data_IF_397884649831
#
_entry.id   IF_397884649831
#
_cell.length_a   1.000
_cell.length_b   1.000
_cell.length_c   1.000
_cell.angle_alpha   90.00
_cell.angle_beta   90.00
_cell.angle_gamma   90.00
#
_symmetry.space_group_name_H-M   'P 1'
#
loop_
_entity.id
_entity.type
_entity.pdbx_description
1 polymer ?
#
# COMPACT_ATOMS: atom_id res chain seq x y z
N UNK A 1 1.55 -3.98 -12.21
CA UNK A 1 0.84 -2.49 -13.29
C UNK A 1 0.82 -2.35 -14.04
N UNK A 2 -0.52 -2.08 -14.97
CA UNK A 2 0.03 -1.42 -15.82
C UNK A 2 -0.72 0.02 -15.95
N UNK A 3 0.67 0.77 -17.36
CA UNK A 3 0.49 1.95 -17.54
C UNK A 3 -1.07 2.42 -18.49
N UNK A 4 -1.67 3.28 -17.72
CA UNK A 4 -2.52 3.67 -18.98
C UNK A 4 -2.31 5.08 -19.71
N UNK A 5 -2.82 5.34 -20.99
CA UNK A 5 -2.87 6.65 -21.42
C UNK A 5 -4.24 6.86 -21.95
N UNK A 6 -4.52 8.16 -21.31
CA UNK A 6 -6.41 8.34 -21.39
C UNK A 6 -6.33 9.91 -21.64
N UNK A 7 -6.95 10.11 -22.60
CA UNK A 7 -8.00 11.58 -22.54
C UNK A 7 -9.43 11.59 -22.23
N UNK A 8 -9.21 12.16 -21.01
CA UNK A 8 -10.91 13.07 -20.54
C UNK A 8 -11.14 14.12 -20.15
N UNK A 9 -11.91 14.37 -19.95
CA UNK A 9 -12.98 16.13 -19.40
C UNK A 9 -13.37 16.19 -17.98
N UNK A 10 -12.56 17.02 -17.81
CA UNK A 10 -12.38 17.33 -15.93
C UNK A 10 -14.02 17.54 -15.47
N UNK A 11 -14.33 16.97 -14.68
CA UNK A 11 -15.85 16.95 -13.92
C UNK A 11 -15.90 17.92 -12.97
N UNK A 12 -14.72 17.22 -11.88
CA UNK A 12 -14.47 17.64 -10.20
C UNK A 12 -13.26 17.59 -10.20
N UNK A 13 -12.09 18.55 -9.62
CA UNK A 13 -11.02 18.72 -8.60
C UNK A 13 -11.06 18.95 -7.72
N UNK A 14 -11.07 18.24 -6.53
CA UNK A 14 -10.82 18.19 -4.85
C UNK A 14 -9.26 18.08 -4.40
N UNK A 15 -9.15 19.32 -4.30
CA UNK A 15 -7.23 20.01 -4.12
C UNK A 15 -7.53 20.37 -2.90
N UNK A 16 -8.32 21.52 -1.70
CA UNK A 16 -8.07 22.19 -0.86
C UNK A 16 -8.11 21.63 -0.32
N UNK A 17 -7.05 21.72 0.50
CA UNK A 17 -6.55 20.58 1.87
C UNK A 17 -7.17 21.00 3.05
N UNK A 18 -7.74 22.03 3.39
CA UNK A 18 -9.09 22.34 4.32
C UNK A 18 -10.58 21.17 4.36
N UNK A 19 -10.90 20.95 3.46
CA UNK A 19 -11.83 20.52 2.68
C UNK A 19 -11.10 19.22 2.67
N UNK A 20 -10.25 18.37 3.10
CA UNK A 20 -10.09 17.08 2.00
C UNK A 20 -9.48 16.04 3.33
N UNK A 21 -9.52 15.04 3.13
CA UNK A 21 -8.45 14.24 3.84
C UNK A 21 -8.29 12.64 3.23
N UNK A 22 -6.50 12.59 3.09
CA UNK A 22 -5.97 12.84 3.93
C UNK A 22 -5.39 14.06 3.53
N UNK A 23 -4.82 14.96 4.57
CA UNK A 23 -4.13 16.62 3.30
C UNK A 23 -3.11 15.87 2.60
N UNK A 24 -2.72 16.06 1.63
CA UNK A 24 -1.97 16.10 0.47
C UNK A 24 -1.81 15.15 -0.60
N UNK A 25 -3.39 14.50 -0.27
CA UNK A 25 -3.90 13.80 -1.67
C UNK A 25 -5.25 14.39 -2.01
N UNK A 26 -4.87 14.43 -3.55
CA UNK A 26 -5.83 15.32 -4.52
C UNK A 26 -6.46 14.35 -5.16
N UNK A 27 -8.01 14.41 -5.45
CA UNK A 27 -8.76 13.87 -5.85
C UNK A 27 -9.14 14.34 -7.81
N UNK A 28 -9.16 14.16 -8.99
CA UNK A 28 -9.60 13.98 -9.84
C UNK A 28 -10.72 13.25 -10.49
N UNK A 29 -12.00 13.81 -10.33
CA UNK A 29 -13.52 13.37 -11.41
C UNK A 29 -12.95 13.20 -12.92
N UNK A 30 -13.06 13.10 -13.65
CA UNK A 30 -13.22 13.06 -15.13
C UNK A 30 -13.57 11.88 -16.08
N UNK A 31 -14.35 12.31 -16.75
CA UNK A 31 -15.34 11.08 -17.71
C UNK A 31 -15.75 10.09 -17.27
N UNK A 32 -16.16 10.34 -15.77
CA UNK A 32 -16.55 9.47 -15.35
C UNK A 32 -15.87 8.25 -14.36
N UNK A 33 -14.63 8.64 -14.60
CA UNK A 33 -12.97 8.09 -14.05
C UNK A 33 -12.67 8.86 -12.92
N UNK A 34 -12.02 8.09 -11.66
CA UNK A 34 -11.91 8.78 -10.03
C UNK A 34 -10.25 8.58 -10.87
N UNK A 35 -9.54 9.95 -10.36
CA UNK A 35 -8.10 9.63 -10.66
C UNK A 35 -7.36 10.17 -9.05
N UNK A 36 -6.35 9.47 -8.42
CA UNK A 36 -5.65 10.15 -7.07
C UNK A 36 -4.27 10.37 -7.65
N UNK A 37 -4.15 10.99 -6.60
CA UNK A 37 -2.16 11.57 -6.66
C UNK A 37 -2.26 12.55 -5.44
N UNK A 38 -0.69 12.31 -4.59
CA UNK A 38 0.18 12.91 -3.70
C UNK A 38 0.67 14.09 -4.24
N UNK A 39 0.38 15.33 -3.51
CA UNK A 39 0.83 16.38 -4.27
C UNK A 39 2.59 17.01 -3.95
N UNK A 40 2.74 16.37 -3.11
CA UNK A 40 4.03 15.80 -2.75
C UNK A 40 4.80 15.33 -3.58
N UNK A 41 4.42 14.54 -4.52
CA UNK A 41 5.01 13.51 -5.82
C UNK A 41 5.40 14.33 -6.44
N UNK A 42 4.84 15.35 -7.02
CA UNK A 42 5.07 16.18 -8.10
C UNK A 42 5.66 17.90 -7.80
N UNK A 43 6.65 18.62 -8.43
CA UNK A 43 6.57 19.82 -8.90
C UNK A 43 5.85 20.71 -8.91
N UNK A 44 5.88 21.89 -8.66
CA UNK A 44 4.74 23.25 -8.75
C UNK A 44 2.92 22.62 -8.79
N UNK A 45 2.62 21.47 -8.02
CA UNK A 45 1.33 20.81 -8.09
C UNK A 45 0.12 21.76 -8.17
N UNK A 46 0.47 22.64 -6.96
CA UNK A 46 -0.74 23.80 -6.51
C UNK A 46 -0.59 24.76 -7.44
N UNK A 47 0.08 25.23 -8.49
CA UNK A 47 -0.26 25.96 -9.18
C UNK A 47 -1.04 25.39 -10.06
N UNK A 48 -0.74 24.05 -10.77
CA UNK A 48 -1.44 23.72 -11.91
C UNK A 48 -2.66 23.14 -11.44
N UNK A 49 -2.82 22.48 -10.30
CA UNK A 49 -4.13 22.20 -10.25
C UNK A 49 -4.90 23.57 -10.25
N UNK A 50 -4.77 24.99 -9.42
CA UNK A 50 -5.60 26.06 -9.41
C UNK A 50 -6.03 26.47 -10.93
N UNK A 51 -5.33 25.97 -11.56
CA UNK A 51 -5.51 26.47 -13.04
C UNK A 51 -6.81 25.90 -13.86
N UNK A 52 -6.69 24.59 -13.53
CA UNK A 52 -7.61 23.70 -13.86
C UNK A 52 -9.37 23.75 -13.74
N UNK A 53 -10.10 24.00 -14.67
CA UNK A 53 -11.49 24.23 -14.35
C UNK A 53 -12.11 22.94 -15.38
N UNK A 54 -13.79 22.92 -14.33
CA UNK A 54 -14.02 21.86 -15.20
C UNK A 54 -14.70 21.79 -16.41
N UNK A 55 -14.46 20.88 -17.22
CA UNK A 55 -14.86 20.35 -18.79
C UNK A 55 -13.26 21.05 -19.74
N UNK A 56 -12.45 21.18 -18.91
CA UNK A 56 -10.92 21.15 -19.24
C UNK A 56 -10.57 19.75 -20.08
N UNK A 57 -9.70 19.55 -20.92
CA UNK A 57 -9.66 18.08 -21.46
C UNK A 57 -8.04 17.93 -21.49
N UNK A 58 -8.02 17.01 -20.47
CA UNK A 58 -6.36 16.74 -19.92
C UNK A 58 -6.16 15.42 -20.59
N UNK A 59 -5.19 15.00 -20.77
CA UNK A 59 -4.12 14.11 -21.52
C UNK A 59 -3.82 13.57 -20.05
N UNK A 60 -3.84 12.08 -19.69
CA UNK A 60 -3.83 11.65 -18.12
C UNK A 60 -2.49 9.94 -18.50
N UNK A 61 -1.43 10.21 -18.18
CA UNK A 61 -0.60 8.62 -17.77
C UNK A 61 -1.27 7.90 -16.16
N UNK A 62 -1.81 6.95 -15.99
CA UNK A 62 -2.23 6.57 -14.66
C UNK A 62 -2.23 5.18 -14.48
N UNK A 63 -2.09 4.72 -13.36
CA UNK A 63 -1.85 2.53 -13.22
C UNK A 63 -3.21 2.76 -12.35
N UNK A 64 -3.92 1.82 -13.37
CA UNK A 64 -5.36 1.05 -12.69
C UNK A 64 -4.82 0.27 -10.97
N UNK A 65 -5.80 0.66 -10.16
CA UNK A 65 -5.63 0.02 -8.80
C UNK A 65 -6.92 -0.85 -8.99
N UNK A 66 -7.04 -1.38 -7.65
CA UNK A 66 -7.66 -2.79 -7.19
C UNK A 66 -9.35 -2.63 -7.37
N UNK A 67 -9.02 -1.56 -7.01
CA UNK A 67 -10.64 -0.47 -6.86
C UNK A 67 -11.38 -0.45 -7.75
N UNK A 68 -10.66 -0.20 -9.02
CA UNK A 68 -10.78 0.51 -10.49
C UNK A 68 -10.93 1.90 -10.73
N UNK A 69 -10.07 2.62 -9.79
CA UNK A 69 -9.66 3.99 -9.59
C UNK A 69 -8.10 4.48 -10.47
N UNK A 70 -7.66 5.30 -10.40
CA UNK A 70 -6.64 5.45 -11.01
C UNK A 70 -5.63 6.49 -10.55
N UNK A 71 -3.86 6.05 -10.40
CA UNK A 71 -2.98 6.78 -9.62
C UNK A 71 -2.38 7.51 -10.66
N UNK A 72 -2.36 8.92 -10.71
CA UNK A 72 -2.13 9.54 -12.16
C UNK A 72 -0.49 9.15 -11.53
N UNK A 73 0.34 9.41 -12.87
CA UNK A 73 1.76 9.39 -13.24
C UNK A 73 2.35 10.65 -14.11
N UNK A 74 1.48 11.25 -14.80
CA UNK A 74 1.37 12.69 -15.09
C UNK A 74 -0.21 13.48 -15.75
N UNK A 75 0.05 14.54 -15.77
CA UNK A 75 -1.00 15.14 -16.30
C UNK A 75 -0.62 16.18 -17.56
N UNK A 76 -1.10 16.53 -18.71
CA UNK A 76 -0.56 17.36 -19.36
C UNK A 76 -2.00 17.95 -19.58
N UNK A 77 -1.94 19.42 -20.56
CA UNK A 77 -3.03 19.85 -20.79
C UNK A 77 -2.39 21.25 -22.02
N UNK A 78 -2.65 21.56 -22.86
CA UNK A 78 -2.11 22.10 -23.64
C UNK A 78 -1.76 23.36 -23.48
N UNK A 79 -2.55 24.09 -23.05
CA UNK A 79 -2.48 25.98 -22.38
C UNK A 79 -2.22 26.20 -20.78
N UNK A 80 -2.63 24.79 -19.98
CA UNK A 80 -2.29 25.18 -18.39
C UNK A 80 -0.87 24.55 -18.25
N UNK A 81 -0.48 23.79 -18.62
CA UNK A 81 1.08 23.04 -18.50
C UNK A 81 0.65 21.54 -18.23
N UNK A 82 1.85 21.18 -17.56
CA UNK A 82 1.38 19.87 -17.02
C UNK A 82 2.31 19.53 -15.49
N UNK A 83 1.99 18.28 -15.12
CA UNK A 83 2.27 17.72 -13.78
C UNK A 83 2.78 16.43 -13.99
N UNK A 84 4.48 16.63 -13.64
CA UNK A 84 5.35 15.77 -13.60
C UNK A 84 6.02 15.00 -12.87
N UNK A 85 6.15 13.93 -12.79
CA UNK A 85 7.15 13.58 -11.78
C UNK A 85 9.03 14.30 -11.74
N UNK A 86 9.31 13.91 -11.00
CA UNK A 86 10.77 14.73 -10.85
C UNK A 86 12.11 14.01 -11.97
N UNK A 87 11.75 14.80 -12.95
CA UNK A 87 13.05 14.07 -13.97
C UNK A 87 14.78 13.60 -13.77
N UNK A 88 15.08 14.17 -12.72
CA UNK A 88 16.60 14.00 -12.78
C UNK A 88 16.83 13.91 -11.31
N UNK A 89 17.18 12.92 -10.82
CA UNK A 89 17.86 12.69 -9.44
C UNK A 89 19.12 13.82 -9.30
N UNK A 90 19.16 14.78 -8.62
CA UNK A 90 19.95 16.36 -8.07
C UNK A 90 19.90 15.74 -6.65
N UNK A 91 21.06 15.94 -5.86
CA UNK A 91 21.82 15.48 -4.89
C UNK A 91 21.68 16.78 -4.41
N UNK A 92 21.31 17.42 -3.14
CA UNK A 92 21.19 18.72 -2.52
C UNK A 92 22.87 18.71 -2.17
N UNK A 93 23.97 19.92 -1.97
CA UNK A 93 25.28 19.80 -1.30
C UNK A 93 25.47 19.53 -0.13
N UNK A 94 24.04 19.39 1.01
CA UNK A 94 24.03 18.96 2.12
C UNK A 94 24.39 17.68 1.73
N UNK A 95 23.29 16.90 1.36
CA UNK A 95 22.86 15.27 1.06
C UNK A 95 24.43 15.15 0.61
N UNK A 96 24.98 15.40 -0.23
CA UNK A 96 26.52 14.85 -1.01
C UNK A 96 27.22 14.74 0.54
N UNK A 97 27.56 15.91 0.79
CA UNK A 97 28.35 15.84 1.83
C UNK A 97 28.06 14.30 3.35
N UNK A 98 26.40 14.31 3.11
CA UNK A 98 26.30 13.26 4.16
C UNK A 98 26.46 11.75 3.40
N UNK A 99 25.96 11.95 2.59
CA UNK A 99 26.28 10.74 1.32
C UNK A 99 28.21 10.26 1.42
N UNK A 100 29.15 10.81 1.25
CA UNK A 100 30.70 11.31 1.98
C UNK A 100 30.73 10.40 3.11
N UNK A 101 30.23 11.29 3.87
CA UNK A 101 30.40 10.84 5.30
C UNK A 101 30.15 9.20 5.38
N UNK A 102 28.81 8.61 4.81
CA UNK A 102 27.98 7.55 4.78
C UNK A 102 28.94 6.69 4.14
N UNK A 103 29.45 6.57 3.28
CA UNK A 103 30.58 6.42 2.68
C UNK A 103 31.96 5.78 3.80
N UNK A 104 32.40 6.70 3.74
CA UNK A 104 33.80 6.81 5.01
C UNK A 104 33.30 6.02 6.02
N UNK A 105 32.38 6.49 6.80
CA UNK A 105 31.76 5.38 7.76
C UNK A 105 31.84 4.16 7.43
N UNK A 106 31.19 3.83 6.50
CA UNK A 106 30.85 2.21 6.07
C UNK A 106 32.70 1.66 6.08
N UNK A 107 33.00 1.95 5.16
CA UNK A 107 34.86 1.62 4.61
C UNK A 107 35.09 1.69 6.11
N UNK A 108 35.75 2.79 6.73
CA UNK A 108 36.52 2.98 8.10
C UNK A 108 35.92 2.01 9.15
N UNK A 109 34.65 1.99 9.57
CA UNK A 109 33.69 0.99 10.21
C UNK A 109 34.04 -0.71 9.89
N UNK A 110 34.04 -1.03 8.61
CA UNK A 110 33.76 -1.84 7.80
C UNK A 110 35.11 -2.80 8.25
N UNK A 111 36.35 -1.57 7.78
CA UNK A 111 37.67 -2.28 7.72
C UNK A 111 38.16 -2.43 9.50
N UNK A 112 37.21 -1.66 9.74
CA UNK A 112 38.14 -1.84 11.59
C UNK A 112 37.18 -3.42 12.32
N UNK A 113 35.77 -3.71 12.19
CA UNK A 113 35.01 -4.42 12.37
C UNK A 113 35.75 -5.71 11.54
N UNK A 114 36.21 -5.99 10.54
CA UNK A 114 36.78 -7.34 10.32
C UNK A 114 38.09 -7.61 10.92
N UNK A 115 39.19 -6.18 10.82
CA UNK A 115 40.18 -6.25 11.54
C UNK A 115 40.26 -6.71 13.29
N UNK A 116 39.35 -6.49 13.93
CA UNK A 116 39.06 -6.63 15.68
C UNK A 116 38.47 -7.76 15.68
N UNK A 117 38.11 -8.28 14.55
CA UNK A 117 37.46 -9.94 14.38
C UNK A 117 38.50 -10.85 14.29
N UNK A 118 39.19 -10.60 13.49
CA UNK A 118 40.10 -11.64 12.81
C UNK A 118 41.83 -11.55 13.58
N UNK A 119 42.18 -10.33 13.75
CA UNK A 119 43.42 -10.10 14.35
C UNK A 119 44.15 -9.49 16.16
N UNK A 120 42.88 -9.23 15.95
CA UNK A 120 42.94 -8.72 17.51
C UNK A 120 42.52 -9.57 18.63
N UNK A 121 43.13 -10.05 20.12
CA UNK A 121 42.42 -10.95 20.92
C UNK A 121 41.19 -9.69 21.85
N UNK A 122 40.20 -10.53 22.21
CA UNK A 122 39.12 -10.25 22.60
C UNK A 122 39.18 -9.23 24.31
N UNK A 123 39.11 -8.08 23.74
CA UNK A 123 38.93 -7.21 25.40
C UNK A 123 37.67 -6.14 25.53
N UNK A 124 37.77 -5.92 26.40
CA UNK A 124 36.50 -4.77 26.36
C UNK A 124 36.17 -3.62 25.54
N UNK A 125 37.50 -2.82 25.61
CA UNK A 125 37.89 -1.96 24.67
C UNK A 125 37.51 -2.20 23.10
N UNK A 126 37.72 -3.60 22.87
CA UNK A 126 37.85 -4.09 21.78
C UNK A 126 36.51 -3.91 21.18
N UNK A 127 35.71 -4.82 22.16
CA UNK A 127 33.89 -4.98 22.10
C UNK A 127 33.32 -3.76 22.29
N UNK A 128 33.98 -2.21 22.37
CA UNK A 128 33.03 -1.23 22.61
C UNK A 128 33.50 -0.73 21.13
N UNK A 129 34.79 -0.71 21.11
CA UNK A 129 35.11 0.18 19.82
C UNK A 129 34.09 -0.48 18.37
N UNK A 130 33.95 -2.57 18.65
CA UNK A 130 33.50 -2.79 17.75
C UNK A 130 31.93 -2.69 17.39
N UNK A 131 31.39 -2.49 18.74
CA UNK A 131 29.95 -1.81 18.99
C UNK A 131 29.92 -0.27 17.82
N UNK A 132 30.68 0.36 17.93
CA UNK A 132 30.39 1.37 17.59
C UNK A 132 30.31 1.55 16.03
N UNK A 133 31.94 1.01 15.40
CA UNK A 133 32.11 0.53 14.15
C UNK A 133 30.72 0.12 13.61
N UNK A 134 30.64 -1.05 13.96
CA UNK A 134 29.57 -2.08 13.54
C UNK A 134 27.83 -0.88 13.38
N UNK A 135 27.82 -0.04 14.64
CA UNK A 135 26.66 0.70 14.42
C UNK A 135 26.79 1.87 13.77
N UNK A 136 28.20 3.02 13.14
CA UNK A 136 28.60 3.50 12.27
C UNK A 136 28.41 3.25 10.83
N UNK A 137 28.66 1.61 10.52
CA UNK A 137 28.44 0.84 8.94
C UNK A 137 26.97 0.85 8.94
N UNK A 138 26.03 0.20 9.79
CA UNK A 138 24.87 0.14 9.77
C UNK A 138 23.92 1.65 9.19
N UNK A 139 24.41 2.54 9.95
CA UNK A 139 23.94 3.82 9.72
C UNK A 139 24.39 4.58 7.58
N UNK A 140 25.90 4.27 7.90
CA UNK A 140 26.47 4.36 6.76
C UNK A 140 25.80 3.62 5.10
N UNK A 141 25.38 2.59 5.80
CA UNK A 141 24.57 1.42 4.78
C UNK A 141 23.50 1.88 4.54
N UNK A 142 22.48 1.83 5.15
CA UNK A 142 20.82 2.35 5.86
C UNK A 142 20.63 3.60 4.52
N UNK A 143 21.95 5.23 4.80
CA UNK A 143 21.88 5.92 4.14
C UNK A 143 22.14 5.78 2.68
N UNK A 144 23.50 5.15 2.32
CA UNK A 144 23.56 4.80 1.16
C UNK A 144 22.74 4.03 0.25
N UNK A 145 21.90 2.58 1.04
CA UNK A 145 20.76 2.64 0.40
C UNK A 145 19.28 3.16 0.20
N UNK A 146 19.21 4.00 0.95
CA UNK A 146 17.82 4.55 0.86
C UNK A 146 18.16 5.19 -0.65
N UNK A 147 19.51 6.45 -0.47
CA UNK A 147 19.81 7.09 -2.15
C UNK A 147 20.03 6.56 -3.38
N UNK A 148 20.33 5.30 -3.08
CA UNK A 148 20.84 4.41 -3.95
C UNK A 148 19.40 3.88 -4.78
N UNK A 149 18.33 3.37 -3.33
CA UNK A 149 16.74 3.18 -4.06
C UNK A 149 15.93 4.53 -5.00
N UNK A 150 15.96 5.54 -3.98
CA UNK A 150 16.06 6.86 -5.27
C UNK A 150 16.03 6.64 -6.58
N UNK A 151 17.38 6.34 -6.29
CA UNK A 151 18.15 6.86 -8.20
C UNK A 151 17.77 5.39 -8.87
N UNK A 152 18.01 4.61 -8.34
CA UNK A 152 17.10 2.83 -8.94
C UNK A 152 15.72 3.15 -9.38
N UNK A 153 14.96 3.64 -8.25
CA UNK A 153 13.60 3.92 -8.59
C UNK A 153 13.57 4.93 -9.96
N UNK A 154 13.87 5.67 -10.41
CA UNK A 154 14.08 6.90 -11.46
C UNK A 154 14.99 6.51 -12.32
N UNK A 155 15.48 5.31 -12.45
CA UNK A 155 16.06 4.70 -13.51
C UNK A 155 15.79 3.82 -13.90
N UNK A 156 14.38 3.09 -13.16
CA UNK A 156 13.61 2.18 -13.94
C UNK A 156 13.06 2.38 -15.30
N UNK A 157 13.30 1.00 -16.01
CA UNK A 157 12.33 1.27 -16.99
C UNK A 157 10.89 1.66 -17.67
N UNK A 158 10.13 1.44 -16.46
CA UNK A 158 8.89 1.97 -16.41
C UNK A 158 9.19 3.63 -16.21
N UNK A 159 9.86 3.83 -15.48
CA UNK A 159 9.91 5.16 -14.79
C UNK A 159 9.83 6.08 -16.32
N UNK A 160 11.22 5.67 -16.97
CA UNK A 160 11.59 6.30 -17.97
C UNK A 160 10.49 6.09 -19.35
N UNK A 161 9.95 4.98 -19.23
CA UNK A 161 8.58 4.80 -20.05
C UNK A 161 7.76 5.90 -20.28
N UNK A 162 7.42 6.13 -18.78
CA UNK A 162 5.98 7.49 -18.54
C UNK A 162 6.30 8.41 -19.11
N UNK A 163 7.93 9.01 -18.75
CA UNK A 163 8.46 10.37 -19.43
C UNK A 163 8.15 10.66 -20.91
N UNK A 164 8.91 9.74 -21.54
CA UNK A 164 8.91 9.45 -22.98
C UNK A 164 7.97 9.48 -23.20
N UNK A 165 6.79 9.10 -22.61
CA UNK A 165 5.29 9.27 -23.35
C UNK A 165 4.71 10.36 -23.12
N UNK A 166 5.13 11.05 -22.21
CA UNK A 166 5.04 13.07 -21.66
C UNK A 166 5.62 13.41 -22.61
N UNK A 167 6.94 13.34 -23.16
CA UNK A 167 7.55 14.14 -23.73
C UNK A 167 7.01 13.86 -25.62
N UNK A 168 6.37 12.87 -25.80
CA UNK A 168 5.90 12.72 -26.95
C UNK A 168 4.15 13.31 -27.35
N UNK A 169 3.91 13.52 -26.13
CA UNK A 169 2.75 14.14 -26.04
C UNK A 169 2.56 15.38 -26.17
N UNK A 170 3.54 16.13 -25.78
CA UNK A 170 3.91 17.32 -25.56
C UNK A 170 4.29 17.39 -27.50
N UNK A 171 5.41 17.05 -27.83
CA UNK A 171 5.49 16.94 -29.28
C UNK A 171 4.47 16.80 -30.06
N UNK A 172 2.99 16.52 -29.71
CA UNK A 172 2.15 16.24 -30.37
C UNK A 172 2.07 14.98 -31.09
N UNK A 173 3.03 14.25 -30.98
CA UNK A 173 2.54 12.51 -31.44
C UNK A 173 2.07 11.80 -31.14
N UNK A 174 0.87 12.27 -30.21
CA UNK A 174 -0.19 11.47 -29.60
C UNK A 174 -1.78 11.24 -30.06
N UNK A 175 -1.93 10.40 -30.53
CA UNK A 175 -3.39 10.70 -31.33
C UNK A 175 -4.74 10.09 -30.41
N UNK A 176 -6.00 10.85 -30.15
CA UNK A 176 -7.03 10.10 -29.49
C UNK A 176 -7.47 9.13 -30.22
N UNK A 177 -7.99 8.26 -29.21
CA UNK A 177 -8.61 6.64 -30.50
C UNK A 177 -10.24 7.13 -30.56
N UNK A 178 -10.38 6.42 -31.32
CA UNK A 178 -12.01 6.65 -31.76
C UNK A 178 -13.35 6.18 -30.78
N UNK A 179 -12.39 5.60 -29.95
CA UNK A 179 -13.62 6.08 -28.46
C UNK A 179 -13.51 6.79 -28.16
N UNK A 180 -12.46 7.73 -28.16
CA UNK A 180 -12.26 9.61 -27.72
C UNK A 180 -11.84 9.03 -25.80
N UNK A 181 -11.49 8.38 -25.54
CA UNK A 181 -10.98 8.04 -23.89
C UNK A 181 -9.42 7.54 -24.09
N UNK A 182 -8.80 6.94 -25.05
CA UNK A 182 -7.60 6.32 -25.08
C UNK A 182 -6.64 7.34 -26.04
N UNK A 183 -5.73 7.21 -25.66
CA UNK A 183 -4.33 8.21 -25.89
C UNK A 183 -3.53 6.76 -26.94
N UNK A 184 -3.64 7.12 -27.74
CA UNK A 184 -2.35 6.40 -29.15
C UNK A 184 -1.03 7.11 -29.24
N UNK A 185 -0.21 6.32 -28.18
CA UNK A 185 1.39 7.53 -28.57
C UNK A 185 2.19 6.75 -29.20
N UNK A 186 2.69 6.91 -30.25
CA UNK A 186 3.30 6.59 -31.37
C UNK A 186 4.43 5.51 -31.07
N UNK A 187 4.87 4.53 -31.16
CA UNK A 187 6.06 3.80 -30.87
C UNK A 187 5.99 3.34 -28.76
N UNK A 188 4.66 3.55 -28.36
CA UNK A 188 4.66 3.08 -27.09
C UNK A 188 3.39 2.07 -27.33
N UNK A 189 3.50 1.00 -26.87
CA UNK A 189 2.50 -0.04 -26.28
C UNK A 189 1.90 0.20 -24.92
N UNK A 190 0.32 0.52 -25.65
CA UNK A 190 -0.76 1.03 -24.44
C UNK A 190 -1.24 -0.47 -24.10
N UNK A 191 -1.84 -0.50 -23.07
CA UNK A 191 -2.64 -2.00 -22.49
C UNK A 191 -4.37 -1.62 -22.44
N UNK A 192 -5.49 -2.02 -23.52
CA UNK A 192 -6.25 -1.94 -23.83
C UNK A 192 -7.05 -1.99 -22.10
N UNK A 193 -7.94 -0.77 -21.87
CA UNK A 193 -8.63 -0.81 -20.41
C UNK A 193 -9.28 -2.05 -20.14
N UNK A 194 -8.87 -2.52 -19.22
CA UNK A 194 -9.67 -4.14 -18.84
C UNK A 194 -11.74 -3.48 -18.66
N UNK A 195 -12.22 -4.28 -19.19
CA UNK A 195 -13.46 -4.77 -18.96
C UNK A 195 -13.70 -5.00 -17.24
N UNK A 196 -14.36 -4.29 -16.46
CA UNK A 196 -14.04 -4.65 -15.02
C UNK A 196 -15.08 -5.76 -14.97
N UNK A 197 -15.23 -7.16 -15.17
CA UNK A 197 -16.37 -7.95 -14.93
C UNK A 197 -16.95 -7.73 -14.10
N UNK A 198 -18.44 -7.54 -14.25
CA UNK A 198 -19.51 -6.86 -13.34
C UNK A 198 -20.36 -8.45 -12.76
N UNK A 199 -19.81 -8.96 -11.36
CA UNK A 199 -19.59 -10.13 -10.84
C UNK A 199 -20.96 -10.42 -10.36
N UNK A 200 -22.29 -10.65 -10.39
CA UNK A 200 -23.24 -11.26 -9.80
C UNK A 200 -22.99 -12.29 -8.90
N UNK A 201 -22.86 -11.68 -7.37
CA UNK A 201 -22.36 -12.49 -6.59
C UNK A 201 -23.60 -12.56 -5.61
N UNK A 202 -24.38 -13.33 -5.23
CA UNK A 202 -25.47 -13.65 -4.09
C UNK A 202 -25.02 -13.17 -2.65
N UNK A 203 -25.28 -12.18 -1.99
CA UNK A 203 -24.61 -11.89 -0.58
C UNK A 203 -25.46 -13.14 0.10
N UNK A 204 -25.53 -12.94 1.06
CA UNK A 204 -26.03 -14.35 2.74
C UNK A 204 -26.74 -12.72 2.56
N UNK A 205 -28.13 -13.27 3.16
CA UNK A 205 -28.99 -12.59 4.02
C UNK A 205 -28.50 -12.23 5.52
N UNK A 206 -28.09 -10.77 5.59
CA UNK A 206 -28.57 -10.73 6.70
C UNK A 206 -30.03 -10.32 7.76
N UNK A 207 -29.80 -11.37 8.60
CA UNK A 207 -31.41 -10.87 9.36
C UNK A 207 -31.35 -10.24 10.38
N UNK A 208 -30.61 -10.12 10.73
CA UNK A 208 -30.57 -8.92 11.83
C UNK A 208 -29.06 -8.68 12.01
N UNK A 209 -29.14 -6.71 11.78
CA UNK A 209 -28.06 -6.25 11.89
C UNK A 209 -27.60 -5.37 12.95
N UNK A 210 -26.77 -5.21 13.93
CA UNK A 210 -26.72 -3.88 14.88
C UNK A 210 -25.58 -3.11 14.34
N UNK A 211 -25.65 -3.03 12.65
CA UNK A 211 -24.75 -2.20 12.26
C UNK A 211 -25.95 -0.92 11.71
N UNK A 212 -25.60 0.27 12.44
CA UNK A 212 -26.28 1.35 11.65
C UNK A 212 -25.50 2.21 10.79
N UNK A 213 -26.40 2.30 10.35
CA UNK A 213 -26.44 2.71 8.65
C UNK A 213 -26.44 5.08 8.75
N UNK A 214 -25.60 5.71 8.04
CA UNK A 214 -26.26 7.23 8.08
C UNK A 214 -25.23 7.46 6.74
N UNK A 215 -26.34 8.29 5.89
CA UNK A 215 -25.95 8.65 4.87
C UNK A 215 -26.32 10.37 4.40
N UNK A 216 -25.46 10.68 3.99
CA UNK A 216 -25.98 12.03 3.88
C UNK A 216 -24.49 12.63 3.19
N UNK A 217 -24.33 14.14 2.60
CA UNK A 217 -22.83 15.15 2.16
C UNK A 217 -22.23 15.43 3.62
N UNK A 218 -21.35 14.57 3.35
CA UNK A 218 -19.88 15.04 4.47
C UNK A 218 -19.54 16.60 4.56
N UNK A 219 -19.48 17.47 5.70
CA UNK A 219 -18.84 18.22 5.97
C UNK A 219 -17.53 18.12 6.89
N UNK A 220 -16.18 18.40 6.78
CA UNK A 220 -15.32 17.62 7.53
C UNK A 220 -14.65 19.48 8.01
N UNK A 221 -14.84 19.15 9.18
CA UNK A 221 -14.33 20.37 10.23
C UNK A 221 -12.96 20.28 10.55
N UNK A 222 -12.42 18.68 10.59
CA UNK A 222 -11.11 18.95 10.89
C UNK A 222 -10.40 17.59 10.51
N UNK A 223 -9.05 17.28 9.60
CA UNK A 223 -8.23 16.04 9.53
C UNK A 223 -6.85 16.29 9.85
N UNK A 224 -6.51 15.73 11.02
CA UNK A 224 -5.38 16.02 11.63
C UNK A 224 -4.73 14.61 11.34
N UNK A 225 -2.94 14.22 11.94
CA UNK A 225 -2.18 13.63 11.02
C UNK A 225 -1.34 13.57 12.27
N UNK A 226 -1.77 12.71 12.74
CA UNK A 226 -0.95 12.27 14.30
C UNK A 226 0.09 11.20 14.39
N UNK A 227 1.18 11.66 14.13
CA UNK A 227 2.86 10.45 14.21
C UNK A 227 2.52 10.15 15.89
N UNK A 228 2.67 8.83 15.97
CA UNK A 228 2.80 8.27 17.02
C UNK A 228 4.38 7.66 17.06
N UNK A 229 4.99 7.55 17.82
CA UNK A 229 6.23 7.34 18.22
C UNK A 229 6.28 6.06 19.13
N UNK A 230 6.55 5.05 19.02
CA UNK A 230 6.23 3.58 19.68
C UNK A 230 8.18 2.94 20.18
N UNK A 231 8.45 2.00 21.03
CA UNK A 231 9.76 1.94 21.28
C UNK A 231 10.09 1.22 19.94
N UNK A 232 9.47 0.67 19.08
CA UNK A 232 10.11 -0.47 18.31
C UNK A 232 9.63 0.53 16.65
N UNK A 233 8.84 1.79 16.67
CA UNK A 233 8.44 2.40 15.17
C UNK A 233 7.85 3.59 15.45
N UNK A 234 7.62 4.08 14.66
CA UNK A 234 6.63 5.54 14.02
C UNK A 234 5.37 4.75 13.49
N UNK A 235 4.29 5.12 13.84
CA UNK A 235 2.66 4.63 13.15
C UNK A 235 2.10 6.67 13.33
N UNK A 236 1.67 6.90 11.65
CA UNK A 236 1.05 7.44 11.52
C UNK A 236 -0.49 7.34 11.48
N UNK A 237 -1.55 7.89 12.19
CA UNK A 237 -2.64 7.81 12.00
C UNK A 237 -3.41 9.35 11.57
N UNK A 238 -4.26 8.64 10.91
CA UNK A 238 -5.49 10.03 10.13
C UNK A 238 -6.26 10.16 11.16
N UNK A 239 -6.65 11.30 11.93
CA UNK A 239 -7.87 11.44 12.17
C UNK A 239 -8.59 12.49 11.87
N UNK A 240 -10.29 11.71 11.01
CA UNK A 240 -10.82 12.88 10.69
C UNK A 240 -12.19 13.22 11.57
N UNK A 241 -12.29 14.68 12.27
CA UNK A 241 -13.94 15.15 12.35
C UNK A 241 -14.69 15.90 11.16
N UNK A 242 -16.08 14.92 11.06
CA UNK A 242 -16.97 15.33 10.02
C UNK A 242 -17.82 15.39 10.66
N UNK A 243 -19.21 16.15 10.17
CA UNK A 243 -20.62 15.94 10.28
C UNK A 243 -21.25 15.11 9.17
N UNK A 244 -22.12 14.24 9.00
CA UNK A 244 -22.96 13.22 8.33
C UNK A 244 -24.49 13.77 8.23
N UNK A 245 -25.16 14.48 8.20
CA UNK A 245 -26.75 14.75 8.10
C UNK A 245 -26.74 15.20 9.70
N UNK A 246 -25.92 16.03 10.12
CA UNK A 246 -26.06 16.59 11.18
C UNK A 246 -25.61 15.75 12.51
N UNK A 247 -24.91 14.41 12.20
CA UNK A 247 -24.44 13.90 13.01
C UNK A 247 -23.04 13.57 12.99
N UNK A 248 -22.32 14.37 13.73
CA UNK A 248 -20.86 14.25 14.46
C UNK A 248 -20.30 12.93 14.46
N UNK A 249 -19.18 12.58 13.68
CA UNK A 249 -17.87 11.67 13.89
C UNK A 249 -16.69 11.96 13.31
N UNK A 250 -16.48 10.87 14.21
CA UNK A 250 -14.70 10.90 14.31
C UNK A 250 -14.17 9.42 13.58
N UNK A 251 -13.56 9.61 12.69
CA UNK A 251 -13.21 8.66 11.49
C UNK A 251 -11.32 8.37 12.36
N UNK A 252 -10.84 7.90 12.70
CA UNK A 252 -9.36 7.51 13.17
C UNK A 252 -9.21 5.90 12.12
N UNK A 253 -7.96 6.37 11.33
CA UNK A 253 -7.55 5.08 10.89
C UNK A 253 -5.62 5.39 10.40
N UNK A 254 -5.15 4.00 10.78
CA UNK A 254 -3.69 4.59 10.04
C UNK A 254 -3.56 4.41 8.81
N UNK A 255 -2.79 5.41 8.54
CA UNK A 255 -1.87 5.73 7.12
C UNK A 255 -1.52 4.39 6.49
N UNK A 256 -1.59 4.13 5.00
CA UNK A 256 -0.94 3.21 4.48
C UNK A 256 -0.15 4.09 3.77
N UNK A 257 1.08 3.38 3.50
CA UNK A 257 2.47 3.72 3.20
C UNK A 257 2.22 2.47 1.21
N UNK A 258 1.32 1.81 0.71
CA UNK A 258 1.86 1.30 0.03
C UNK A 258 0.75 1.46 -1.48
N UNK A 259 1.39 2.17 -2.65
CA UNK A 259 1.01 2.34 -3.96
C UNK A 259 0.23 1.51 -4.11
N UNK A 260 -0.44 0.35 -3.73
CA UNK A 260 -1.21 -0.29 -4.62
C UNK A 260 -2.54 -0.08 -4.63
N UNK A 261 -2.91 0.52 -3.35
CA UNK A 261 -4.06 1.24 -2.94
C UNK A 261 -3.98 2.87 -3.00
N UNK A 262 -4.81 3.67 -2.48
CA UNK A 262 -4.97 4.64 -1.76
C UNK A 262 -5.82 4.55 -0.64
N UNK A 263 -5.25 5.83 0.67
CA UNK A 263 -5.96 6.22 1.38
C UNK A 263 -7.21 6.48 1.48
N UNK A 264 -8.25 6.18 2.36
CA UNK A 264 -9.47 6.67 2.75
C UNK A 264 -9.56 8.52 1.95
N UNK A 265 -10.00 8.18 0.64
CA UNK A 265 -10.38 10.10 0.37
C UNK A 265 -11.98 10.60 0.89
N UNK A 266 -11.62 11.78 1.35
CA UNK A 266 -13.31 12.24 1.25
C UNK A 266 -13.18 13.68 1.26
N UNK A 267 -14.04 14.02 0.74
CA UNK A 267 -13.82 15.63 -0.02
C UNK A 267 -15.48 16.21 1.08
N UNK A 268 -15.25 17.45 1.01
CA UNK A 268 -16.36 18.51 1.51
C UNK A 268 -17.34 18.19 0.25
N UNK A 269 -18.78 18.02 0.83
CA UNK A 269 -19.59 18.02 -0.32
C UNK A 269 -19.89 16.19 -0.97
N UNK A 270 -19.23 15.45 -0.38
CA UNK A 270 -19.34 13.81 -0.82
C UNK A 270 -20.40 13.34 -0.41
N UNK A 271 -21.00 12.44 -0.98
CA UNK A 271 -22.12 11.71 -0.61
C UNK A 271 -21.98 10.33 -0.25
N UNK A 272 -22.00 10.41 1.13
CA UNK A 272 -20.50 9.39 1.98
C UNK A 272 -22.09 8.30 2.70
N UNK A 273 -22.20 7.21 3.09
CA UNK A 273 -22.71 6.37 4.05
C UNK A 273 -21.76 5.68 4.19
N UNK A 274 -21.94 5.94 5.83
CA UNK A 274 -20.97 5.40 6.81
C UNK A 274 -21.63 4.26 7.92
N UNK A 275 -20.77 3.02 8.03
CA UNK A 275 -21.31 2.02 8.92
C UNK A 275 -20.65 1.99 10.00
N UNK A 276 -21.62 2.27 11.16
CA UNK A 276 -20.94 2.48 12.60
C UNK A 276 -22.12 1.62 13.55
N UNK A 277 -21.18 0.88 14.50
CA UNK A 277 -21.29 0.33 15.77
C UNK A 277 -21.59 1.14 17.11
N UNK A 278 -22.36 1.34 17.73
CA UNK A 278 -22.59 2.09 18.82
C UNK A 278 -22.76 0.80 20.03
N UNK A 279 -22.34 0.75 21.14
CA UNK A 279 -22.53 -0.08 22.03
C UNK A 279 -23.70 0.67 22.67
N UNK A 280 -24.31 -0.54 24.08
CA UNK A 280 -25.90 -0.29 24.74
C UNK A 280 -25.29 1.00 25.90
N UNK A 281 -24.06 0.80 26.04
CA UNK A 281 -23.53 1.97 27.00
C UNK A 281 -23.17 3.20 26.22
N UNK A 282 -24.36 4.10 26.62
CA UNK A 282 -24.53 5.60 26.34
C UNK A 282 -23.12 6.55 26.25
N UNK A 283 -21.93 5.82 27.52
CA UNK A 283 -20.67 6.66 27.04
C UNK A 283 -19.78 6.18 26.08
N UNK A 284 -20.12 5.74 25.24
CA UNK A 284 -18.97 4.59 24.39
C UNK A 284 -19.91 5.52 23.10
N UNK A 285 -18.88 6.45 22.65
CA UNK A 285 -18.89 6.89 21.00
C UNK A 285 -19.44 5.98 20.15
N UNK A 286 -19.76 6.14 18.91
CA UNK A 286 -19.77 5.42 17.82
C UNK A 286 -19.03 5.23 17.17
N UNK A 287 -18.73 3.70 16.93
CA UNK A 287 -17.02 2.98 16.20
C UNK A 287 -17.70 3.14 14.98
N UNK A 288 -16.77 3.98 13.90
CA UNK A 288 -17.04 3.77 12.53
C UNK A 288 -16.24 2.45 12.10
N UNK A 289 -17.09 1.34 11.44
CA UNK A 289 -16.69 -0.01 10.88
C UNK A 289 -15.99 0.49 9.59
N UNK A 290 -16.83 1.01 8.41
CA UNK A 290 -16.53 1.12 7.35
C UNK A 290 -17.13 2.41 6.54
N UNK A 291 -16.60 2.81 5.57
CA UNK A 291 -17.23 3.94 4.51
C UNK A 291 -17.34 3.59 3.35
N UNK A 292 -18.65 3.84 2.78
CA UNK A 292 -18.84 3.91 1.07
C UNK A 292 -19.22 5.02 0.40
N UNK A 293 -18.22 5.80 -0.34
CA UNK A 293 -18.46 6.63 -0.84
C UNK A 293 -18.80 6.87 -2.11
N UNK A 294 -20.33 7.87 -2.57
CA UNK A 294 -21.18 7.49 -3.31
C UNK A 294 -20.72 8.14 -4.78
N UNK A 295 -19.77 9.70 -4.21
CA UNK A 295 -19.05 9.81 -4.94
C UNK A 295 -18.36 9.31 -6.27
N UNK A 296 -16.93 8.95 -5.73
CA UNK A 296 -15.74 8.21 -6.31
C UNK A 296 -16.47 6.81 -6.23
N UNK A 297 -17.46 6.16 -5.46
CA UNK A 297 -16.98 4.60 -5.47
C UNK A 297 -16.41 4.05 -4.68
N UNK A 298 -15.39 4.61 -3.48
CA UNK A 298 -14.45 3.80 -2.80
C UNK A 298 -15.37 3.53 -1.81
N UNK A 299 -15.14 1.69 -1.47
CA UNK A 299 -15.44 0.96 -0.42
C UNK A 299 -14.21 1.17 0.35
N UNK A 300 -14.83 1.33 1.74
CA UNK A 300 -13.41 1.06 2.76
C UNK A 300 -13.82 0.18 4.07
N UNK A 301 -12.95 -0.38 4.80
CA UNK A 301 -13.93 -0.99 6.09
C UNK A 301 -12.62 -0.26 6.70
N UNK A 302 -13.02 -0.04 7.90
CA UNK A 302 -12.21 0.15 9.28
C UNK A 302 -12.05 -0.55 10.26
N UNK A 303 -10.96 -1.27 10.04
CA UNK A 303 -11.12 -2.57 11.07
C UNK A 303 -10.47 -2.22 12.29
N UNK A 304 -11.44 -3.05 13.19
CA UNK A 304 -10.85 -2.47 15.29
C UNK A 304 -9.46 -3.37 14.70
N UNK A 305 -8.53 -3.58 15.73
CA UNK A 305 -6.86 -3.98 16.47
C UNK A 305 -6.85 -5.68 15.68
N UNK A 306 -7.91 -6.37 16.22
CA UNK A 306 -8.31 -7.77 16.12
C UNK A 306 -8.69 -8.15 14.76
N UNK A 307 -9.83 -7.80 14.07
CA UNK A 307 -10.23 -7.52 13.01
C UNK A 307 -9.13 -8.02 12.08
N UNK A 308 -8.31 -9.49 11.28
CA UNK A 308 -7.72 -8.98 10.32
C UNK A 308 -8.40 -9.50 9.24
N UNK A 309 -8.53 -8.50 8.32
CA UNK A 309 -9.27 -8.56 7.07
C UNK A 309 -8.52 -9.62 5.98
N UNK A 310 -9.76 -10.27 5.46
CA UNK A 310 -9.54 -11.54 4.72
C UNK A 310 -8.23 -11.68 3.35
N UNK A 311 -8.69 -10.33 2.97
CA UNK A 311 -7.61 -10.15 1.82
C UNK A 311 -6.30 -10.29 2.11
N UNK A 312 -5.79 -9.75 3.35
CA UNK A 312 -4.47 -9.04 3.57
C UNK A 312 -3.75 -10.29 4.11
N UNK A 313 -4.46 -11.40 5.36
CA UNK A 313 -4.15 -12.20 6.04
C UNK A 313 -3.45 -13.14 4.42
N UNK A 314 -4.23 -13.75 4.01
CA UNK A 314 -3.89 -14.93 2.87
C UNK A 314 -1.92 -14.28 2.62
N UNK A 315 -2.04 -12.57 1.47
CA UNK A 315 -0.78 -12.72 1.42
C UNK A 315 0.47 -12.32 2.07
N UNK A 316 0.20 -12.13 3.34
CA UNK A 316 1.09 -11.80 4.44
C UNK A 316 1.62 -12.63 4.66
N UNK A 317 0.38 -13.78 5.47
CA UNK A 317 0.67 -15.18 5.63
C UNK A 317 1.29 -15.97 4.73
N UNK A 318 1.30 -16.14 3.39
CA UNK A 318 1.91 -16.83 2.55
C UNK A 318 3.62 -16.18 2.08
N UNK A 319 3.62 -15.02 2.28
CA UNK A 319 4.63 -14.70 2.09
C UNK A 319 5.43 -15.11 3.80
N UNK A 320 5.05 -15.23 4.62
CA UNK A 320 5.59 -15.68 6.05
C UNK A 320 5.59 -17.20 5.99
N UNK A 321 4.91 -17.67 5.64
CA UNK A 321 4.98 -19.18 5.39
C UNK A 321 5.74 -19.70 4.24
N UNK A 322 6.51 -18.97 3.47
CA UNK A 322 6.96 -18.93 2.16
C UNK A 322 8.75 -18.83 2.69
N UNK A 323 9.02 -17.53 3.40
CA UNK A 323 10.36 -17.53 4.40
C UNK A 323 10.45 -18.23 5.11
N UNK A 324 9.58 -18.89 6.14
CA UNK A 324 9.75 -20.42 7.14
C UNK A 324 9.64 -21.49 6.44
N UNK A 325 8.99 -21.74 5.33
CA UNK A 325 9.36 -23.09 4.91
C UNK A 325 10.77 -23.03 4.06
N UNK A 326 11.41 -21.71 2.88
CA UNK A 326 12.82 -21.71 2.69
C UNK A 326 14.12 -22.11 4.28
N UNK A 327 13.45 -21.30 5.26
CA UNK A 327 14.55 -21.41 6.25
C UNK A 327 13.83 -23.05 7.26
N UNK A 328 13.46 -23.51 6.90
CA UNK A 328 13.42 -24.77 7.67
C UNK A 328 13.86 -25.76 6.46
N UNK A 329 13.81 -25.83 5.09
CA UNK A 329 14.21 -27.14 4.39
C UNK A 329 15.89 -26.62 3.80
N UNK A 330 16.08 -25.33 3.90
CA UNK A 330 17.47 -24.99 4.26
C UNK A 330 18.32 -25.25 4.61
N UNK A 331 17.41 -25.37 6.04
CA UNK A 331 18.50 -26.70 7.77
C UNK A 331 18.79 -27.56 7.52
N UNK A 332 17.05 -28.42 7.00
CA UNK A 332 17.64 -29.55 6.58
C UNK A 332 18.24 -29.48 5.44
N UNK A 333 18.09 -29.08 4.56
CA UNK A 333 19.22 -29.37 3.93
C UNK A 333 20.41 -29.40 4.00
N UNK A 334 21.25 -28.26 5.00
CA UNK A 334 22.41 -28.01 5.17
C UNK A 334 22.61 -29.19 6.29
N UNK A 335 21.86 -29.78 7.53
CA UNK A 335 22.30 -30.97 7.65
C UNK A 335 22.59 -32.37 7.24
N UNK A 336 21.11 -32.50 6.08
CA UNK A 336 21.73 -33.80 5.48
C UNK A 336 23.16 -33.87 4.82
N UNK A 337 23.51 -32.31 3.76
CA UNK A 337 24.72 -32.70 3.72
C UNK A 337 25.84 -32.60 4.56
N UNK A 338 25.89 -32.15 5.80
CA UNK A 338 26.69 -31.90 6.70
C UNK A 338 26.94 -33.65 7.18
N UNK A 339 25.62 -34.59 7.28
CA UNK A 339 26.12 -35.89 7.51
C UNK A 339 26.60 -36.83 6.28
N UNK A 340 26.00 -36.14 5.10
CA UNK A 340 26.80 -36.77 3.98
C UNK A 340 28.61 -36.46 4.10
N UNK A 341 28.85 -35.23 3.96
CA UNK A 341 30.35 -34.87 4.48
C UNK A 341 30.76 -35.74 5.71
N UNK A 342 30.66 -35.95 6.92
CA UNK A 342 30.58 -36.66 7.54
C UNK A 342 30.99 -38.19 7.62
N UNK A 343 29.98 -38.59 6.57
CA UNK A 343 30.25 -40.06 6.82
C UNK A 343 31.40 -39.95 5.33
N UNK A 344 32.10 -39.57 5.26
CA UNK A 344 33.25 -39.79 3.97
C UNK A 344 33.27 -39.22 2.60
N UNK A 345 31.98 -38.27 2.55
CA UNK A 345 31.36 -37.75 1.72
C UNK A 345 31.49 -38.25 0.16
N UNK A 346 31.33 -39.90 0.30
CA UNK A 346 30.29 -40.49 -0.93
C UNK A 346 29.10 -39.79 -1.22
N UNK A 347 29.20 -39.66 -2.64
CA UNK A 347 27.49 -39.44 -3.04
C UNK A 347 26.76 -40.24 -3.71
N UNK A 348 26.68 -41.22 -3.13
CA UNK A 348 25.56 -42.41 -3.19
C UNK A 348 24.24 -42.72 -3.51
N UNK A 349 23.58 -43.61 -4.29
CA UNK A 349 22.21 -43.78 -4.29
C UNK A 349 21.69 -43.55 -3.23
N UNK A 350 21.52 -44.06 -1.94
CA UNK A 350 21.08 -44.80 -0.62
C UNK A 350 21.72 -43.09 -0.09
N UNK A 351 22.42 -42.11 -0.04
CA UNK A 351 22.08 -40.80 0.28
C UNK A 351 21.54 -40.00 -0.15
N UNK A 352 21.42 -40.08 -1.30
CA UNK A 352 20.27 -39.02 -1.98
C UNK A 352 18.80 -40.15 -2.02
N UNK A 353 18.76 -41.08 -1.48
CA UNK A 353 17.53 -41.33 -0.40
C UNK A 353 17.12 -41.22 0.90
N UNK A 354 18.15 -41.22 1.34
CA UNK A 354 18.27 -41.00 2.81
C UNK A 354 17.62 -39.21 2.71
N UNK A 355 18.86 -38.45 2.40
CA UNK A 355 18.02 -36.83 1.90
C UNK A 355 16.80 -37.09 1.50
N UNK A 356 16.26 -37.48 0.64
CA UNK A 356 14.79 -37.78 0.01
C UNK A 356 13.60 -38.31 1.50
N UNK A 357 14.03 -38.93 2.08
CA UNK A 357 13.48 -39.22 3.03
C UNK A 357 13.71 -38.14 4.43
N UNK A 358 14.33 -38.05 4.86
CA UNK A 358 14.25 -36.49 5.89
C UNK A 358 13.07 -35.92 5.04
N UNK A 359 13.91 -35.30 3.75
CA UNK A 359 12.77 -34.31 3.53
C UNK A 359 11.30 -34.27 3.37
N UNK A 360 10.94 -35.80 2.86
CA UNK A 360 9.78 -36.25 3.37
C UNK A 360 8.82 -36.44 4.59
N UNK A 361 9.47 -37.04 5.27
CA UNK A 361 9.25 -37.08 6.59
C UNK A 361 8.99 -35.35 7.39
N UNK A 362 9.94 -34.50 7.44
CA UNK A 362 9.81 -33.14 7.96
C UNK A 362 9.07 -32.29 7.06
N UNK A 363 8.86 -32.67 5.56
CA UNK A 363 7.42 -32.35 5.10
C UNK A 363 5.96 -32.49 5.83
N UNK A 364 6.02 -33.73 5.81
CA UNK A 364 4.72 -33.99 6.94
C UNK A 364 4.48 -33.26 7.85
N UNK A 365 5.56 -33.58 9.05
CA UNK A 365 5.88 -32.97 9.98
C UNK A 365 5.08 -31.48 9.75
N UNK A 366 6.00 -30.39 9.28
CA UNK A 366 5.62 -29.25 8.85
C UNK A 366 4.50 -28.86 8.00
N UNK A 367 3.73 -29.71 7.56
CA UNK A 367 2.58 -29.51 7.14
C UNK A 367 1.31 -29.91 8.04
N UNK A 368 1.49 -30.73 8.95
CA UNK A 368 1.13 -30.94 9.93
C UNK A 368 0.77 -29.80 10.90
N UNK A 369 2.05 -29.38 11.41
CA UNK A 369 1.97 -27.89 11.80
C UNK A 369 1.32 -26.97 11.39
N UNK A 370 1.47 -26.48 10.09
CA UNK A 370 1.37 -25.70 9.50
C UNK A 370 -0.49 -25.42 9.34
N UNK A 371 -0.96 -27.10 8.99
CA UNK A 371 -2.60 -27.23 8.88
C UNK A 371 -3.24 -26.98 10.42
N UNK A 372 -2.39 -27.36 11.62
CA UNK A 372 -3.30 -26.85 12.98
C UNK A 372 -3.09 -25.79 13.13
N UNK A 373 -2.21 -24.48 12.65
CA UNK A 373 -1.90 -23.44 13.34
C UNK A 373 -2.72 -22.40 12.03
N UNK A 374 -3.11 -23.14 10.70
CA UNK A 374 -4.31 -22.95 9.96
C UNK A 374 -5.79 -23.00 10.35
N UNK A 375 -5.82 -24.12 11.20
CA UNK A 375 -7.33 -23.99 11.78
C UNK A 375 -7.20 -23.43 13.04
N UNK A 376 -6.58 -23.21 13.76
CA UNK A 376 -6.32 -22.77 14.92
C UNK A 376 -6.94 -21.34 14.82
N UNK A 377 -6.16 -20.35 13.37
CA UNK A 377 -6.22 -19.11 13.35
C UNK A 377 -7.92 -19.10 12.82
N UNK A 378 -8.50 -19.97 12.33
CA UNK A 378 -9.56 -19.83 11.49
C UNK A 378 -10.22 -20.33 12.83
N UNK A 379 -10.65 -21.03 13.92
CA UNK A 379 -10.99 -21.05 14.79
C UNK A 379 -11.30 -19.51 15.69
N UNK A 380 -10.30 -18.82 15.86
CA UNK A 380 -10.19 -17.63 16.77
C UNK A 380 -10.89 -16.85 16.34
N UNK A 381 -10.53 -16.76 14.77
CA UNK A 381 -11.49 -15.51 13.97
C UNK A 381 -12.82 -15.93 14.42
N UNK A 382 -12.93 -17.01 13.81
CA UNK A 382 -14.59 -17.72 13.54
C UNK A 382 -15.28 -17.39 15.19
N UNK A 383 -14.72 -17.57 16.03
CA UNK A 383 -14.97 -17.35 17.42
C UNK A 383 -15.09 -15.95 17.75
N UNK A 384 -14.03 -15.07 17.28
CA UNK A 384 -14.07 -13.33 17.48
C UNK A 384 -15.10 -13.27 16.98
N UNK A 385 -15.58 -13.54 15.83
CA UNK A 385 -17.10 -12.79 14.83
C UNK A 385 -18.42 -13.61 16.00
N UNK A 386 -18.20 -15.07 16.01
CA UNK A 386 -19.69 -15.10 17.12
C UNK A 386 -19.86 -14.72 18.40
N UNK A 387 -18.65 -14.24 19.14
CA UNK A 387 -18.35 -14.10 20.84
C UNK A 387 -18.85 -12.56 20.50
N UNK A 388 -18.06 -11.42 19.64
CA UNK A 388 -17.69 -10.37 19.46
C UNK A 388 -18.96 -9.47 18.85
N UNK A 389 -19.54 -9.05 19.89
CA UNK A 389 -20.71 -7.65 18.86
C UNK A 389 -20.11 -6.63 17.86
N UNK A 390 -19.00 -6.26 17.97
CA UNK A 390 -17.68 -5.59 17.58
C UNK A 390 -17.01 -6.07 16.15
N UNK A 391 -16.90 -7.71 16.97
CA UNK A 391 -16.34 -8.93 15.50
C UNK A 391 -17.44 -8.95 14.58
N UNK A 392 -18.61 -9.22 15.12
CA UNK A 392 -19.95 -9.38 14.13
C UNK A 392 -19.96 -8.15 13.30
N UNK A 393 -20.17 -7.05 14.03
CA UNK A 393 -20.82 -5.84 13.29
C UNK A 393 -19.38 -5.41 11.99
N UNK A 394 -18.22 -5.73 12.44
CA UNK A 394 -17.34 -5.33 11.16
C UNK A 394 -17.84 -6.69 10.30
N UNK A 395 -17.55 -8.18 10.58
CA UNK A 395 -17.45 -8.84 9.14
C UNK A 395 -18.90 -8.66 8.57
N UNK A 396 -20.07 -8.24 9.41
CA UNK A 396 -21.42 -8.12 8.63
C UNK A 396 -21.71 -6.69 7.71
N UNK A 397 -20.49 -5.10 8.16
CA UNK A 397 -20.21 -4.22 7.10
C UNK A 397 -19.67 -4.42 6.03
N UNK A 398 -18.61 -5.78 6.17
CA UNK A 398 -17.96 -6.26 4.93
C UNK A 398 -18.67 -6.52 3.89
N UNK A 399 -19.58 -7.29 4.29
CA UNK A 399 -20.72 -7.93 3.02
C UNK A 399 -21.18 -6.65 2.94
N UNK A 400 -21.76 -5.82 3.80
CA UNK A 400 -22.87 -4.71 3.24
C UNK A 400 -22.09 -3.84 2.25
N UNK A 401 -20.79 -3.22 2.49
CA UNK A 401 -20.02 -2.59 1.66
C UNK A 401 -19.88 -3.85 0.11
N UNK A 402 -19.34 -5.10 -0.16
CA UNK A 402 -19.62 -5.35 -1.26
C UNK A 402 -20.82 -5.33 -1.83
N UNK A 403 -22.16 -5.14 -1.36
CA UNK A 403 -23.84 -5.21 -1.63
C UNK A 403 -23.50 -3.96 -2.26
N UNK A 404 -23.07 -2.89 -1.81
CA UNK A 404 -23.13 -1.44 -2.26
C UNK A 404 -22.36 -1.24 -4.24
N UNK A 405 -20.67 -2.00 -3.01
CA UNK A 405 -19.89 -2.12 -4.91
C UNK A 405 -20.87 -2.59 -6.20
N UNK A 406 -21.71 -3.91 -5.70
CA UNK A 406 -22.04 -4.79 -6.58
C UNK A 406 -23.74 -3.52 -6.99
N UNK A 407 -24.46 -3.12 -6.43
CA UNK A 407 -25.42 -2.55 -6.81
C UNK A 407 -24.99 -0.80 -8.02
N UNK A 408 -23.41 -0.35 -7.51
CA UNK A 408 -23.14 0.73 -8.65
C UNK A 408 -22.26 -0.15 -9.60
N UNK A 409 -22.36 -1.35 -9.99
CA UNK A 409 -21.75 -1.96 -10.45
C UNK A 409 -20.06 -1.64 -10.67
N UNK A 410 -19.75 -1.70 -9.42
CA UNK A 410 -18.43 -1.29 -9.67
C UNK A 410 -17.47 -2.95 -8.95
N UNK A 411 -15.91 -2.91 -8.66
CA UNK A 411 -15.79 -4.25 -8.35
C UNK A 411 -15.59 -4.64 -6.81
N UNK A 412 -15.51 -5.74 -7.12
CA UNK A 412 -16.12 -6.09 -5.28
C UNK A 412 -14.33 -5.88 -4.94
N UNK A 413 -14.04 -4.83 -4.66
CA UNK A 413 -12.64 -4.67 -3.99
C UNK A 413 -12.99 -3.42 -2.92
N UNK A 414 -12.55 -3.78 -1.60
CA UNK A 414 -12.50 -3.24 -0.58
C UNK A 414 -11.75 -3.08 -0.14
N UNK A 415 -10.58 -1.34 0.12
CA UNK A 415 -10.00 -1.40 0.98
C UNK A 415 -9.81 -0.82 2.22
N UNK A 416 -9.37 -1.99 3.09
CA UNK A 416 -9.14 -2.39 4.16
C UNK A 416 -7.89 -1.36 5.25
N UNK A 417 -8.22 -0.93 5.93
CA UNK A 417 -7.92 0.32 6.91
C UNK A 417 -8.26 -0.14 8.58
N UNK A 418 -6.51 0.16 9.09
CA UNK A 418 -6.77 -0.08 10.81
C UNK A 418 -6.93 0.99 11.54
N UNK A 419 -7.71 0.82 12.58
CA UNK A 419 -7.40 1.81 13.47
C UNK A 419 -6.18 2.26 13.98
#
# INVERSE_FOLDING_TARGET
MKDYFLNVKLERCDFNQSKISPNGMVRLIASGKNFYLNEEDFSNSQDFLKRLKQGDELKICAELLKDGSFWVQWIYHDTKGRLEPERTFTLTAKQQKWLLLAFILTLVGGYWSYFSILYLEVNFFIVVSMVIACGAVMAGISYIGEKAYRYFQRTRPKHRKRIKALDKVIAKQALIAPDGERLIITGIKSAPLPSLPVIKKSFPQIKQSKVQRVRGIIQIHSSNRIKMHHRNGETVIMQVSCLIDNHPFVLSYRERLFYSDHNLFLADGDDVELFFWQAEDKHSGPVVLGVYNHTDNGAYTISGQIYIGHQRTYRLSLLIVALVSVFIFSMVASFSISDVYDNGNYWDKWDWYSIGDSFLGMGIIYGLIMSGIAFLTALFSNLYILLSEKGNSSYQTYFLLQQQCVESKQPLYITELRQ
#
